data_IF_690368389369
#
_entry.id   IF_690368389369
#
_cell.length_a   1.000
_cell.length_b   1.000
_cell.length_c   1.000
_cell.angle_alpha   90.00
_cell.angle_beta   90.00
_cell.angle_gamma   90.00
#
_symmetry.space_group_name_H-M   'P 1'
#
loop_
_entity.id
_entity.type
_entity.pdbx_description
1 polymer ?
#
# COMPACT_ATOMS: atom_id res chain seq x y z
N UNK A 1 29.49 -2.24 -22.99
CA UNK A 1 30.00 -1.79 -21.38
C UNK A 1 29.10 -1.18 -21.06
N UNK A 2 27.79 -1.68 -20.56
CA UNK A 2 26.88 -0.70 -19.99
C UNK A 2 26.87 -1.15 -18.03
N UNK A 3 27.82 -0.29 -17.43
CA UNK A 3 27.86 0.00 -15.87
C UNK A 3 26.24 0.26 -15.27
N UNK A 4 25.67 -0.87 -14.95
CA UNK A 4 24.63 -0.70 -14.37
C UNK A 4 25.30 -0.03 -12.82
N UNK A 5 24.67 1.16 -12.80
CA UNK A 5 24.72 1.76 -11.53
C UNK A 5 24.21 1.38 -10.40
N UNK A 6 24.36 0.54 -9.27
CA UNK A 6 24.22 0.23 -7.92
C UNK A 6 24.13 1.54 -6.91
N UNK A 7 23.19 2.17 -6.92
CA UNK A 7 23.02 3.15 -6.02
C UNK A 7 22.32 2.79 -4.26
N UNK A 8 23.47 2.95 -4.38
CA UNK A 8 24.16 2.04 -2.77
C UNK A 8 23.92 2.99 -1.75
N UNK A 9 22.80 3.52 -1.49
CA UNK A 9 22.18 4.34 -0.23
C UNK A 9 21.50 3.76 0.48
N UNK A 10 21.10 2.76 0.48
CA UNK A 10 20.50 1.88 1.10
C UNK A 10 19.10 1.40 0.97
N UNK A 11 18.39 3.08 -0.32
CA UNK A 11 16.97 2.79 -0.06
C UNK A 11 16.40 1.98 -1.20
N UNK A 12 15.52 1.11 -0.87
CA UNK A 12 14.42 0.79 -1.79
C UNK A 12 14.46 1.84 -3.23
N UNK A 13 14.18 1.66 -4.34
CA UNK A 13 13.56 2.01 -5.33
C UNK A 13 12.15 1.69 -5.04
N UNK A 14 11.71 2.79 -6.00
CA UNK A 14 9.98 2.28 -6.18
C UNK A 14 8.89 1.07 -5.68
N UNK A 15 10.31 0.80 -7.45
CA UNK A 15 9.72 -0.74 -8.43
C UNK A 15 10.65 -1.51 -7.05
N UNK A 16 11.45 -1.77 -6.17
CA UNK A 16 12.21 -2.61 -5.33
C UNK A 16 10.45 -2.93 -4.19
N UNK A 17 10.11 -1.33 -3.72
CA UNK A 17 9.11 -1.47 -2.36
C UNK A 17 7.71 -1.96 -3.26
N UNK A 18 7.67 -2.13 -4.17
CA UNK A 18 6.37 -2.55 -5.00
C UNK A 18 6.75 -3.95 -4.90
N UNK A 19 8.06 -4.66 -5.02
CA UNK A 19 8.17 -5.71 -5.41
C UNK A 19 7.92 -6.40 -3.65
N UNK A 20 8.73 -5.78 -2.43
CA UNK A 20 8.62 -6.55 -1.63
C UNK A 20 7.67 -6.31 -0.92
N UNK A 21 6.57 -5.46 -1.01
CA UNK A 21 5.01 -4.94 -0.19
C UNK A 21 4.11 -6.20 -1.14
N UNK A 22 4.39 -6.47 -2.56
CA UNK A 22 3.73 -7.68 -2.96
C UNK A 22 3.98 -8.99 -2.22
N UNK A 23 5.09 -8.97 -2.33
CA UNK A 23 5.61 -10.52 -1.67
C UNK A 23 5.13 -10.65 0.53
N UNK A 24 5.07 -9.09 0.94
CA UNK A 24 4.25 -9.31 1.93
C UNK A 24 2.68 -9.61 2.50
N UNK A 25 2.12 -8.74 0.97
CA UNK A 25 0.69 -9.32 0.47
C UNK A 25 0.82 -10.73 0.31
N UNK A 26 1.51 -11.33 -0.51
CA UNK A 26 1.08 -12.77 -1.02
C UNK A 26 1.37 -13.88 0.48
N UNK A 27 2.30 -13.06 1.25
CA UNK A 27 2.28 -14.14 2.21
C UNK A 27 1.49 -14.42 3.24
N UNK A 28 0.21 -12.82 3.31
CA UNK A 28 -0.92 -12.99 3.79
C UNK A 28 -2.25 -13.38 2.93
N UNK A 29 -1.63 -14.27 2.31
CA UNK A 29 -2.87 -14.79 1.43
C UNK A 29 -3.38 -13.66 -0.01
N UNK A 30 -2.75 -12.50 -0.17
CA UNK A 30 -3.58 -11.65 -0.82
C UNK A 30 -2.78 -11.81 -2.42
N UNK A 31 -3.53 -11.78 -3.73
CA UNK A 31 -3.15 -11.87 -4.87
C UNK A 31 -3.61 -10.03 -5.41
N UNK A 32 -2.29 -8.96 -5.43
CA UNK A 32 -2.39 -8.11 -5.79
C UNK A 32 -1.88 -7.45 -6.68
N UNK A 33 -2.79 -6.59 -7.27
CA UNK A 33 -2.33 -5.80 -8.74
C UNK A 33 -1.31 -4.22 -8.86
N UNK A 34 -0.79 -3.56 -8.90
CA UNK A 34 -0.23 -2.58 -9.04
C UNK A 34 -1.24 -1.27 -9.78
N UNK A 35 -1.34 -0.21 -8.95
CA UNK A 35 -1.91 0.58 -9.93
C UNK A 35 -1.34 2.04 -9.70
N UNK A 36 -1.11 3.39 -10.49
CA UNK A 36 -0.53 5.01 -9.90
C UNK A 36 -1.26 5.32 -10.38
N UNK A 37 -1.46 6.99 -10.00
CA UNK A 37 -2.42 7.98 -10.63
C UNK A 37 -1.25 9.31 -10.37
N UNK A 38 -2.10 10.14 -10.90
CA UNK A 38 -0.62 11.97 -10.86
C UNK A 38 -1.30 12.59 -9.64
N UNK A 39 -0.34 13.46 -9.06
CA UNK A 39 -0.53 13.99 -8.00
C UNK A 39 -2.03 15.23 -8.51
N UNK A 40 -2.98 14.87 -7.55
CA UNK A 40 -3.79 15.70 -6.97
C UNK A 40 -4.90 14.75 -7.42
N UNK A 41 -5.35 13.69 -8.56
CA UNK A 41 -6.30 13.02 -8.90
C UNK A 41 -6.90 12.86 -7.88
N UNK A 42 -8.43 12.75 -8.21
CA UNK A 42 -9.60 12.36 -7.31
C UNK A 42 -10.26 11.39 -7.95
N UNK A 43 -10.84 10.36 -6.71
CA UNK A 43 -12.02 9.82 -7.07
C UNK A 43 -13.53 10.19 -6.26
N UNK A 44 -14.57 10.27 -6.79
CA UNK A 44 -15.72 10.77 -6.38
C UNK A 44 -16.09 9.60 -5.11
N UNK A 45 -16.69 9.93 -4.21
CA UNK A 45 -17.71 9.27 -3.61
C UNK A 45 -18.51 7.82 -3.99
N UNK A 46 -17.63 6.64 -3.88
CA UNK A 46 -18.71 5.64 -4.58
C UNK A 46 -18.35 4.32 -3.32
N UNK A 47 -18.61 3.50 -3.58
CA UNK A 47 -18.75 1.88 -2.36
C UNK A 47 -18.51 0.82 -3.91
N UNK A 48 -17.99 -0.04 -3.29
CA UNK A 48 -17.81 -1.45 -4.14
C UNK A 48 -18.34 -2.68 -3.53
N UNK A 49 -18.75 -3.49 -4.35
CA UNK A 49 -19.08 -4.74 -3.62
C UNK A 49 -18.55 -6.53 -3.72
N UNK A 50 -17.28 -5.60 -2.96
CA UNK A 50 -16.11 -6.50 -2.51
C UNK A 50 -15.41 -6.36 -1.84
N UNK A 51 -14.69 -6.63 -0.90
CA UNK A 51 -13.65 -6.49 0.26
C UNK A 51 -12.26 -5.62 -0.34
N UNK A 52 -11.93 -4.56 0.18
CA UNK A 52 -10.60 -4.07 -0.92
C UNK A 52 -9.59 -3.73 0.26
N UNK A 53 -8.18 -4.53 0.16
CA UNK A 53 -7.07 -4.18 0.81
C UNK A 53 -5.68 -3.40 -0.09
N UNK A 54 -5.76 -1.83 0.00
CA UNK A 54 -4.80 -1.45 -0.58
C UNK A 54 -3.34 -0.47 0.24
N UNK A 55 -2.37 -0.73 -0.28
CA UNK A 55 -0.98 -0.90 0.22
C UNK A 55 -0.51 0.20 -0.60
N UNK A 56 0.60 1.34 -0.25
CA UNK A 56 0.78 2.18 -0.77
C UNK A 56 2.30 2.27 -1.25
N UNK A 57 2.70 2.02 -2.26
CA UNK A 57 4.26 1.62 -2.49
C UNK A 57 5.08 3.11 -2.70
N UNK A 58 4.33 3.90 -3.23
CA UNK A 58 5.28 5.42 -3.67
C UNK A 58 4.04 6.46 -3.36
N UNK A 59 4.82 7.63 -3.01
CA UNK A 59 3.69 8.97 -2.42
C UNK A 59 2.64 8.51 -1.83
N UNK A 60 1.87 9.01 -1.59
CA UNK A 60 0.38 8.98 -0.76
C UNK A 60 -1.22 9.04 -1.43
N UNK A 61 -1.48 8.64 -0.90
CA UNK A 61 -3.59 8.79 -1.31
C UNK A 61 -4.18 9.03 0.00
N UNK A 62 -5.33 9.87 0.25
CA UNK A 62 -5.80 10.31 1.22
C UNK A 62 -7.63 9.55 0.96
N UNK A 63 -7.68 8.71 1.74
CA UNK A 63 -9.15 8.60 1.66
C UNK A 63 -10.18 8.67 2.92
N UNK A 64 -11.31 9.73 2.63
CA UNK A 64 -12.17 10.12 3.16
C UNK A 64 -13.38 8.92 3.16
N UNK A 65 -13.56 8.40 4.48
CA UNK A 65 -14.64 7.37 5.07
C UNK A 65 -15.98 8.31 5.21
N UNK A 66 -17.24 8.35 4.35
CA UNK A 66 -18.50 8.93 4.81
C UNK A 66 -18.76 8.68 6.26
N UNK A 67 -19.46 9.76 6.87
CA UNK A 67 -19.89 9.34 7.76
C UNK A 67 -19.07 10.15 9.06
N UNK A 68 -17.48 9.92 8.72
CA UNK A 68 -16.55 10.71 9.77
C UNK A 68 -16.23 11.92 9.18
N UNK A 69 -16.34 12.15 8.00
CA UNK A 69 -15.83 13.95 7.69
C UNK A 69 -14.70 13.71 7.49
N UNK A 70 -13.60 13.19 7.83
CA UNK A 70 -12.39 13.00 8.31
C UNK A 70 -11.32 12.16 7.11
N UNK A 71 -10.65 12.72 6.85
CA UNK A 71 -9.71 12.41 5.56
C UNK A 71 -8.87 11.30 6.33
N UNK A 72 -8.02 10.21 6.00
CA UNK A 72 -7.18 9.29 6.62
C UNK A 72 -6.29 9.23 5.35
N UNK A 73 -4.78 10.18 5.85
CA UNK A 73 -3.64 9.51 4.61
C UNK A 73 -3.21 8.24 5.06
N UNK A 74 -2.74 8.17 3.55
CA UNK A 74 -1.55 6.92 3.41
C UNK A 74 -0.77 6.93 2.87
N UNK A 75 0.26 6.65 3.50
CA UNK A 75 1.93 6.97 3.29
C UNK A 75 2.25 5.54 2.66
N UNK A 76 3.66 5.34 2.05
CA UNK A 76 4.47 4.19 1.61
C UNK A 76 4.58 3.46 2.57
N UNK A 77 4.29 2.22 2.60
CA UNK A 77 3.60 0.41 3.77
C UNK A 77 2.80 0.88 4.34
N UNK A 78 1.92 2.06 4.28
CA UNK A 78 0.53 2.08 4.83
C UNK A 78 -0.64 1.01 4.35
N UNK A 79 -1.19 0.46 5.33
CA UNK A 79 -2.52 -0.87 4.48
C UNK A 79 -3.81 -0.21 5.11
N UNK A 80 -4.34 -0.09 3.99
CA UNK A 80 -5.98 -0.03 3.86
C UNK A 80 -6.67 -1.10 3.89
N UNK A 81 -7.79 -1.84 5.42
CA UNK A 81 -8.45 -2.51 4.82
C UNK A 81 -10.11 -1.98 4.43
N UNK A 82 -10.62 -2.28 3.52
CA UNK A 82 -11.60 -1.70 3.43
C UNK A 82 -12.87 -2.09 2.95
N UNK A 83 -13.45 -2.70 3.95
CA UNK A 83 -15.14 -3.57 4.02
C UNK A 83 -16.04 -3.32 2.65
N UNK A 84 -16.88 -3.98 1.71
CA UNK A 84 -17.81 -4.07 1.05
C UNK A 84 -18.64 -3.33 1.31
N UNK A 85 -19.48 -2.28 1.09
CA UNK A 85 -20.33 -1.53 0.81
C UNK A 85 -19.78 0.13 1.59
N UNK A 86 -18.36 0.17 2.11
CA UNK A 86 -18.05 1.30 2.23
C UNK A 86 -17.65 2.21 2.00
N UNK A 87 -19.03 3.29 1.86
CA UNK A 87 -18.58 4.52 0.96
C UNK A 87 -17.36 5.38 1.16
N UNK A 88 -16.85 5.73 0.60
CA UNK A 88 -15.50 6.57 0.59
C UNK A 88 -15.52 7.31 -1.07
N UNK A 89 -14.38 8.59 -0.49
CA UNK A 89 -13.83 9.19 -1.65
C UNK A 89 -12.15 9.04 -1.56
N UNK A 90 -11.54 9.68 -2.77
CA UNK A 90 -9.88 9.61 -2.20
C UNK A 90 -9.43 10.58 -3.32
N UNK A 91 -7.50 11.28 -2.72
CA UNK A 91 -7.40 12.11 -3.24
C UNK A 91 -5.63 11.90 -3.22
N UNK A 92 -5.51 12.02 -4.47
CA UNK A 92 -3.60 11.28 -4.61
C UNK A 92 -2.86 12.80 -4.02
N UNK A 93 -2.25 12.27 -3.64
CA UNK A 93 -1.25 13.50 -2.58
C UNK A 93 -0.21 14.15 -4.02
N UNK A 94 0.64 15.33 -3.29
CA UNK A 94 1.26 15.79 -4.19
C UNK A 94 2.52 15.37 -5.23
N UNK A 95 2.95 14.16 -4.85
CA UNK A 95 3.63 13.31 -5.31
C UNK A 95 3.46 12.22 -6.26
N UNK A 96 1.73 12.31 -6.36
CA UNK A 96 1.38 10.93 -6.78
C UNK A 96 1.19 9.87 -5.96
N UNK A 97 1.05 8.66 -7.05
CA UNK A 97 0.82 7.40 -5.69
C UNK A 97 1.32 6.15 -6.95
N UNK A 98 1.40 5.50 -6.11
CA UNK A 98 1.58 3.94 -6.79
C UNK A 98 0.80 2.98 -5.36
N UNK A 99 0.00 2.10 -5.50
CA UNK A 99 -0.42 1.00 -4.76
C UNK A 99 -0.42 -0.08 -5.34
N UNK A 100 -0.68 -1.02 -4.39
CA UNK A 100 -0.75 -2.52 -4.27
C UNK A 100 -2.35 -2.77 -4.24
N UNK A 101 -3.30 -3.26 -4.87
CA UNK A 101 -4.48 -3.47 -4.39
C UNK A 101 -4.58 -5.07 -4.60
N UNK A 102 -5.56 -5.26 -3.60
CA UNK A 102 -6.13 -6.72 -4.03
C UNK A 102 -7.78 -6.84 -3.31
N UNK A 103 -8.63 -7.45 -4.12
CA UNK A 103 -10.34 -7.79 -3.97
C UNK A 103 -10.16 -9.00 -3.59
N UNK A 104 -11.17 -9.25 -2.51
CA UNK A 104 -11.64 -10.60 -1.64
C UNK A 104 -12.60 -10.52 -1.79
N UNK A 105 -13.63 -11.40 -1.21
CA UNK A 105 -15.24 -11.44 -1.62
C UNK A 105 -15.88 -10.81 0.02
N UNK A 106 -16.85 -10.16 -0.05
CA UNK A 106 -17.65 -9.34 0.67
C UNK A 106 -17.46 -9.98 1.79
N UNK A 107 -17.04 -9.17 3.13
CA UNK A 107 -17.17 -10.03 4.15
C UNK A 107 -15.90 -10.58 4.90
N UNK A 108 -14.90 -10.88 4.45
CA UNK A 108 -13.19 -11.59 4.10
C UNK A 108 -12.62 -10.72 5.36
N UNK A 109 -13.30 -8.97 5.52
CA UNK A 109 -12.59 -8.21 6.40
C UNK A 109 -13.01 -7.66 7.42
N UNK A 110 -14.40 -8.08 7.99
CA UNK A 110 -15.28 -7.60 8.73
C UNK A 110 -16.27 -6.37 8.51
N UNK A 111 -16.72 -5.45 9.21
CA UNK A 111 -17.37 -4.29 9.00
C UNK A 111 -17.17 -3.01 8.96
N UNK A 112 -15.51 -3.19 9.39
CA UNK A 112 -15.23 -1.22 9.95
C UNK A 112 -13.61 -1.75 8.95
N UNK A 113 -13.63 -0.33 8.49
CA UNK A 113 -12.51 0.02 7.64
C UNK A 113 -11.21 0.47 8.69
N UNK A 114 -10.10 0.06 8.50
CA UNK A 114 -8.87 -0.27 9.10
C UNK A 114 -7.79 0.29 8.59
N UNK A 115 -6.87 1.72 9.03
CA UNK A 115 -5.67 2.07 8.24
C UNK A 115 -4.62 1.19 9.45
N UNK A 116 -3.47 0.76 8.47
CA UNK A 116 -2.35 -0.07 9.47
C UNK A 116 -1.31 0.80 9.35
N UNK A 117 -1.24 1.75 9.51
CA UNK A 117 -0.03 2.36 9.91
C UNK A 117 1.35 1.92 9.85
N UNK A 118 1.97 1.77 9.12
CA UNK A 118 3.16 0.89 8.76
C UNK A 118 3.38 -0.27 8.52
N UNK A 119 2.48 -0.81 7.99
CA UNK A 119 2.18 -2.68 8.04
C UNK A 119 3.33 -2.97 7.35
N UNK A 120 3.52 -2.42 6.33
CA UNK A 120 4.64 -3.04 5.47
C UNK A 120 6.03 -2.61 5.51
N UNK A 121 5.93 -1.84 7.16
CA UNK A 121 7.57 -1.17 7.31
C UNK A 121 8.65 -2.96 7.75
N UNK A 122 8.46 -3.92 7.92
CA UNK A 122 9.06 -4.73 8.57
C UNK A 122 10.00 -5.58 6.83
N UNK A 123 8.86 -5.23 5.67
CA UNK A 123 9.37 -5.86 4.64
C UNK A 123 10.26 -5.02 4.12
N UNK A 124 9.90 -3.41 4.01
CA UNK A 124 11.02 -2.22 3.78
C UNK A 124 11.86 -2.23 4.81
N UNK A 125 12.24 -2.94 5.77
CA UNK A 125 13.85 -2.48 6.22
C UNK A 125 14.74 -3.32 5.35
N UNK A 126 15.95 -3.04 5.82
CA UNK A 126 17.01 -3.80 4.93
C UNK A 126 17.33 -5.10 5.89
N UNK A 127 17.64 -6.30 5.02
CA UNK A 127 17.70 -7.29 5.79
C UNK A 127 19.14 -7.48 6.45
N UNK A 128 19.13 -7.71 8.10
CA UNK A 128 20.22 -7.64 8.75
C UNK A 128 20.74 -8.68 8.07
N UNK A 129 22.06 -8.93 7.55
CA UNK A 129 22.89 -9.75 7.34
C UNK A 129 23.85 -10.58 8.36
N UNK A 130 22.76 -11.38 8.28
CA UNK A 130 23.32 -12.39 9.59
C UNK A 130 24.59 -12.82 9.31
N UNK A 131 25.67 -12.08 9.23
CA UNK A 131 27.05 -12.55 9.50
C UNK A 131 27.19 -14.22 9.89
N UNK A 132 27.51 -15.31 9.93
CA UNK A 132 27.65 -16.39 10.46
C UNK A 132 28.03 -16.24 11.97
N UNK A 133 28.02 -16.47 13.01
CA UNK A 133 28.80 -16.60 13.90
C UNK A 133 29.59 -17.42 13.42
N UNK A 134 30.96 -16.60 13.62
CA UNK A 134 32.30 -17.74 13.56
C UNK A 134 32.73 -18.12 15.08
N UNK A 135 31.83 -19.92 15.34
CA UNK A 135 32.18 -20.24 16.47
C UNK A 135 34.06 -20.07 17.17
#
# INVERSE_FOLDING_TARGET
MTTDVRSDDGRFTPSDREALLRNALAADGLRASSWSNVPGERYAEHSHGYDKVLVVAAGSIGFTLSGSGRTTELAVADRLDLPAGTAHGAIVGADGVVCLEAHLPAGSLGDTAHHRAGWGRQALAPGETSAPRLA
#
